data_IF_538047360232
#
_entry.id   IF_538047360232
#
_cell.length_a   1.000
_cell.length_b   1.000
_cell.length_c   1.000
_cell.angle_alpha   90.00
_cell.angle_beta   90.00
_cell.angle_gamma   90.00
#
_symmetry.space_group_name_H-M   'P 1'
#
loop_
_entity.id
_entity.type
_entity.pdbx_description
1 polymer ?
#
# COMPACT_ATOMS: atom_id res chain seq x y z
N UNK A 1 -2.49 -43.80 -5.91
CA UNK A 1 -3.50 -42.06 -5.79
C UNK A 1 -4.00 -41.44 -6.81
N UNK A 2 -5.09 -41.88 -6.62
CA UNK A 2 -6.08 -40.56 -7.69
C UNK A 2 -5.65 -39.78 -8.21
N UNK A 3 -5.17 -39.12 -9.88
CA UNK A 3 -4.93 -38.11 -9.95
C UNK A 3 -5.86 -37.51 -9.91
N UNK A 4 -5.88 -35.73 -9.09
CA UNK A 4 -6.71 -34.86 -9.14
C UNK A 4 -7.09 -34.47 -10.64
N UNK A 5 -8.42 -33.92 -11.14
CA UNK A 5 -9.49 -34.74 -11.82
C UNK A 5 -10.09 -32.74 -11.98
N UNK A 6 -9.49 -32.37 -13.38
CA UNK A 6 -10.07 -31.03 -13.96
C UNK A 6 -11.73 -30.84 -13.80
N UNK A 7 -12.22 -31.52 -13.71
CA UNK A 7 -13.74 -31.06 -13.48
C UNK A 7 -13.79 -30.85 -12.12
N UNK A 8 -13.14 -31.84 -11.03
CA UNK A 8 -13.14 -31.28 -9.69
C UNK A 8 -12.61 -30.23 -9.24
N UNK A 9 -11.25 -29.87 -9.83
CA UNK A 9 -10.93 -28.46 -9.85
C UNK A 9 -11.91 -27.42 -10.05
N UNK A 10 -12.76 -27.61 -11.13
CA UNK A 10 -12.95 -26.52 -11.74
C UNK A 10 -14.63 -26.24 -11.07
N UNK A 11 -15.00 -27.12 -10.66
CA UNK A 11 -16.19 -27.19 -9.54
C UNK A 11 -16.15 -26.27 -8.23
N UNK A 12 -14.94 -26.54 -7.55
CA UNK A 12 -14.54 -25.98 -6.27
C UNK A 12 -14.14 -24.47 -6.99
N UNK A 13 -13.34 -24.45 -7.82
CA UNK A 13 -12.97 -23.08 -8.61
C UNK A 13 -14.08 -22.06 -8.30
N UNK A 14 -15.21 -22.65 -9.10
CA UNK A 14 -16.14 -21.71 -9.33
C UNK A 14 -17.09 -21.11 -7.71
N UNK A 15 -16.81 -22.15 -6.61
CA UNK A 15 -16.90 -22.05 -5.75
C UNK A 15 -16.42 -20.92 -4.73
N UNK A 16 -14.90 -21.11 -5.07
CA UNK A 16 -14.10 -19.87 -4.18
C UNK A 16 -14.41 -18.91 -5.13
N UNK A 17 -14.56 -18.88 -6.36
CA UNK A 17 -14.83 -17.77 -6.77
C UNK A 17 -16.28 -16.87 -6.80
N UNK A 18 -17.02 -17.86 -6.15
CA UNK A 18 -18.24 -17.20 -5.94
C UNK A 18 -18.02 -16.36 -4.49
N UNK A 19 -17.18 -17.23 -3.53
CA UNK A 19 -17.34 -16.92 -2.74
C UNK A 19 -16.05 -15.61 -2.19
N UNK A 20 -15.80 -15.13 -3.58
CA UNK A 20 -14.90 -13.85 -3.34
C UNK A 20 -12.80 -14.20 -3.20
N UNK A 21 -12.73 -15.14 -3.48
CA UNK A 21 -11.18 -15.43 -3.26
C UNK A 21 -10.62 -15.10 -4.05
N UNK A 22 -9.19 -14.49 -4.09
CA UNK A 22 -8.83 -14.24 -5.26
C UNK A 22 -7.54 -15.67 -5.39
N UNK A 23 -7.32 -15.54 -6.61
CA UNK A 23 -6.70 -16.33 -7.58
C UNK A 23 -5.76 -16.80 -7.24
N UNK A 24 -4.74 -16.43 -6.32
CA UNK A 24 -3.50 -16.73 -5.70
C UNK A 24 -3.76 -18.16 -3.96
N UNK A 25 -4.67 -17.85 -3.63
CA UNK A 25 -5.59 -18.56 -2.53
C UNK A 25 -5.86 -19.53 -2.79
N UNK A 26 -7.01 -20.08 -4.22
CA UNK A 26 -7.75 -21.02 -4.32
C UNK A 26 -6.87 -22.32 -4.96
N UNK A 27 -5.60 -22.82 -4.94
CA UNK A 27 -4.85 -23.46 -5.38
C UNK A 27 -5.33 -24.34 -3.67
N UNK A 28 -4.57 -23.68 -2.70
CA UNK A 28 -4.37 -24.06 -1.74
C UNK A 28 -5.96 -24.20 -1.05
N UNK A 29 -7.38 -23.86 -1.25
CA UNK A 29 -8.23 -24.39 -0.64
C UNK A 29 -8.73 -25.48 -1.33
N UNK A 30 -8.30 -25.51 -2.62
CA UNK A 30 -8.82 -27.00 -4.24
C UNK A 30 -7.69 -28.15 -3.57
N UNK A 31 -6.70 -28.10 -3.06
CA UNK A 31 -6.05 -29.35 -2.35
C UNK A 31 -6.42 -29.57 -1.04
N UNK A 32 -6.89 -28.95 -0.68
CA UNK A 32 -7.99 -28.99 0.67
C UNK A 32 -8.96 -29.87 0.32
N UNK A 33 -9.97 -29.36 0.06
CA UNK A 33 -11.06 -29.58 -0.50
C UNK A 33 -10.84 -31.13 -1.34
N UNK A 34 -9.82 -31.22 -2.27
CA UNK A 34 -9.82 -32.85 -2.77
C UNK A 34 -9.16 -33.96 -1.56
N UNK A 35 -8.08 -33.12 -0.72
CA UNK A 35 -7.66 -34.21 0.47
C UNK A 35 -8.81 -34.75 1.39
N UNK A 36 -9.52 -33.59 1.62
CA UNK A 36 -10.91 -34.23 2.35
C UNK A 36 -11.47 -35.11 1.29
N UNK A 37 -11.86 -34.71 0.21
CA UNK A 37 -13.08 -36.07 -0.70
C UNK A 37 -11.96 -37.44 -1.22
N UNK A 38 -10.75 -37.26 -0.72
CA UNK A 38 -9.85 -38.52 -1.17
C UNK A 38 -9.68 -39.41 0.18
N UNK A 39 -9.95 -38.65 1.31
CA UNK A 39 -9.83 -39.01 2.72
C UNK A 39 -7.99 -39.33 2.87
N UNK A 40 -7.84 -38.50 2.85
CA UNK A 40 -5.70 -38.25 2.58
C UNK A 40 -5.28 -37.61 3.61
N UNK A 41 -4.89 -37.94 4.42
CA UNK A 41 -3.73 -37.22 5.25
C UNK A 41 -2.11 -37.24 5.48
N UNK A 42 -1.95 -36.10 4.73
CA UNK A 42 -0.60 -36.00 3.99
C UNK A 42 -0.36 -34.33 3.66
N UNK A 43 0.66 -33.57 3.56
CA UNK A 43 1.13 -32.57 2.85
C UNK A 43 0.34 -32.23 1.85
N UNK A 44 -0.18 -31.25 1.93
CA UNK A 44 -0.81 -30.05 1.24
C UNK A 44 -0.04 -30.02 0.08
N UNK A 45 1.53 -29.57 0.03
CA UNK A 45 2.36 -28.98 -0.64
C UNK A 45 3.36 -30.02 -1.34
N UNK A 46 2.54 -31.48 -1.08
CA UNK A 46 3.77 -32.87 -1.53
C UNK A 46 3.44 -32.77 -3.10
N UNK A 47 4.37 -33.13 -4.01
CA UNK A 47 4.41 -32.89 -5.21
C UNK A 47 3.60 -33.51 -6.23
N UNK A 48 3.30 -34.94 -5.76
CA UNK A 48 2.02 -35.28 -6.38
C UNK A 48 0.96 -34.74 -6.43
N UNK A 49 0.21 -33.87 -5.41
CA UNK A 49 -0.41 -33.39 -5.50
C UNK A 49 -0.59 -31.95 -6.14
N UNK A 50 0.49 -31.14 -5.80
CA UNK A 50 0.39 -29.70 -5.84
C UNK A 50 0.57 -29.31 -7.09
N UNK A 51 1.61 -30.26 -7.51
CA UNK A 51 2.11 -30.14 -9.14
C UNK A 51 0.97 -30.36 -10.39
N UNK A 52 0.35 -31.43 -10.05
CA UNK A 52 -0.77 -31.56 -11.47
C UNK A 52 -2.07 -30.62 -10.98
N UNK A 53 -2.31 -30.28 -9.64
CA UNK A 53 -3.21 -29.23 -9.68
C UNK A 53 -2.96 -27.87 -10.12
N UNK A 54 -1.48 -27.44 -9.71
CA UNK A 54 -1.09 -26.40 -10.44
C UNK A 54 -0.93 -26.22 -11.75
N UNK A 55 -0.53 -27.38 -12.62
CA UNK A 55 -0.73 -27.82 -14.32
C UNK A 55 -1.99 -27.11 -14.57
N UNK A 56 -3.28 -27.44 -13.88
CA UNK A 56 -4.80 -27.65 -14.27
C UNK A 56 -5.31 -25.99 -13.96
N UNK A 57 -4.24 -25.35 -12.83
CA UNK A 57 -4.81 -23.85 -12.32
C UNK A 57 -4.06 -23.23 -13.49
N UNK A 58 -2.64 -23.74 -13.99
CA UNK A 58 -2.30 -22.90 -15.39
C UNK A 58 -2.86 -22.74 -16.39
N UNK A 59 -3.43 -23.89 -16.40
CA UNK A 59 -4.40 -24.21 -17.54
C UNK A 59 -5.98 -23.06 -18.03
N UNK A 60 -6.15 -23.11 -16.81
CA UNK A 60 -8.11 -22.49 -16.28
C UNK A 60 -7.53 -21.08 -16.53
N UNK A 61 -5.84 -20.67 -15.90
CA UNK A 61 -5.84 -19.24 -16.07
C UNK A 61 -4.51 -19.04 -16.57
N UNK A 62 -4.29 -18.97 -17.80
CA UNK A 62 -3.04 -18.86 -18.54
C UNK A 62 -2.11 -17.29 -18.25
N UNK A 63 -3.20 -16.72 -17.75
CA UNK A 63 -2.75 -14.95 -17.63
C UNK A 63 -3.02 -14.76 -16.23
N UNK A 64 -3.03 -15.63 -14.95
CA UNK A 64 -3.44 -15.79 -13.64
C UNK A 64 -1.86 -15.73 -13.00
N UNK A 65 -1.72 -14.59 -12.03
CA UNK A 65 -1.23 -14.38 -10.76
C UNK A 65 -0.84 -15.66 -9.95
N UNK A 66 -0.31 -16.63 -9.48
CA UNK A 66 -0.41 -17.15 -8.51
C UNK A 66 0.86 -16.85 -7.37
N UNK A 67 1.55 -16.02 -7.60
CA UNK A 67 2.69 -15.69 -6.48
C UNK A 67 2.21 -15.40 -5.35
N UNK A 68 2.77 -15.20 -4.38
CA UNK A 68 2.41 -15.23 -2.90
C UNK A 68 1.42 -13.67 -2.86
N UNK A 69 1.10 -12.93 -2.34
CA UNK A 69 0.63 -11.73 -2.17
C UNK A 69 1.87 -10.98 -1.41
N UNK A 70 2.16 -9.87 -1.83
CA UNK A 70 2.62 -8.41 -1.24
C UNK A 70 2.01 -8.32 0.14
N UNK A 71 2.24 -7.65 0.84
CA UNK A 71 1.45 -6.83 1.92
C UNK A 71 0.91 -5.71 1.64
N UNK A 72 1.65 -5.20 0.67
CA UNK A 72 0.95 -4.11 -0.05
C UNK A 72 1.97 -3.01 -1.23
N UNK A 73 1.23 -2.81 -1.89
CA UNK A 73 1.53 -2.34 -3.41
C UNK A 73 1.14 -0.72 -3.71
N UNK A 74 2.52 0.23 -3.16
CA UNK A 74 2.03 1.76 -3.59
C UNK A 74 2.92 1.98 -4.74
N UNK A 75 3.75 3.34 -4.80
CA UNK A 75 4.57 3.78 -6.14
C UNK A 75 5.28 4.85 -5.38
N UNK A 76 6.73 5.12 -6.01
CA UNK A 76 7.50 5.69 -5.83
C UNK A 76 8.09 6.49 -7.55
N UNK A 77 7.96 8.19 -7.15
CA UNK A 77 8.12 8.97 -8.52
C UNK A 77 9.59 9.10 -8.24
N UNK A 78 9.50 8.24 -9.76
CA UNK A 78 11.14 8.96 -10.22
C UNK A 78 11.33 9.58 -11.63
N UNK A 79 11.87 10.45 -12.06
CA UNK A 79 11.36 11.49 -13.22
C UNK A 79 10.01 11.53 -13.45
N UNK A 80 9.68 11.28 -14.47
CA UNK A 80 8.22 11.64 -15.08
C UNK A 80 7.67 9.55 -14.88
N UNK A 81 8.05 9.07 -14.39
CA UNK A 81 7.57 7.79 -14.08
C UNK A 81 7.04 7.13 -12.54
N UNK A 82 6.30 6.43 -12.47
CA UNK A 82 5.64 6.07 -11.40
C UNK A 82 6.16 5.11 -11.18
N UNK A 83 7.00 3.97 -9.95
CA UNK A 83 7.52 2.59 -10.17
C UNK A 83 6.73 2.12 -9.65
N UNK A 84 5.86 0.96 -9.36
CA UNK A 84 6.09 0.13 -8.25
C UNK A 84 6.39 -0.26 -7.01
N UNK A 85 5.93 -0.29 -6.14
CA UNK A 85 6.81 -0.82 -5.06
C UNK A 85 6.33 -1.49 -4.11
N UNK A 86 6.17 -2.93 -3.71
CA UNK A 86 6.23 -4.02 -3.25
C UNK A 86 6.48 -4.43 -2.05
N UNK A 87 5.61 -4.16 -1.04
CA UNK A 87 5.91 -4.23 0.67
C UNK A 87 5.94 -5.55 0.74
N UNK A 88 6.21 -6.70 1.14
CA UNK A 88 7.25 -7.94 1.44
C UNK A 88 5.74 -8.15 2.52
N UNK A 89 5.35 -9.68 2.73
CA UNK A 89 4.85 -10.39 4.35
C UNK A 89 6.29 -10.83 4.29
N UNK A 90 6.57 -10.28 5.67
CA UNK A 90 7.36 -10.87 6.06
C UNK A 90 7.17 -11.62 7.54
N UNK A 91 7.72 -12.19 8.21
CA UNK A 91 7.36 -12.69 9.64
C UNK A 91 9.38 -12.27 10.14
N UNK A 92 9.05 -11.84 11.70
CA UNK A 92 10.35 -12.04 12.29
C UNK A 92 10.81 -10.86 11.86
N UNK A 93 12.35 -10.77 12.74
CA UNK A 93 13.45 -9.78 12.21
C UNK A 93 13.78 -10.13 11.25
N UNK A 94 13.93 -9.28 10.35
CA UNK A 94 14.86 -9.22 9.48
C UNK A 94 15.39 -8.13 8.62
N UNK A 95 16.57 -7.39 8.26
CA UNK A 95 17.14 -6.93 7.49
C UNK A 95 16.82 -6.35 6.20
N UNK A 96 16.28 -5.23 5.67
CA UNK A 96 15.66 -4.79 4.16
C UNK A 96 16.59 -3.27 4.39
N UNK A 97 16.52 -3.46 2.50
CA UNK A 97 16.77 -2.57 1.77
C UNK A 97 15.94 -2.04 1.61
N UNK A 98 15.27 -1.12 1.73
CA UNK A 98 14.05 0.12 1.26
C UNK A 98 14.13 -0.06 -0.46
N UNK A 99 15.36 -0.05 -1.02
CA UNK A 99 15.18 0.64 -2.64
C UNK A 99 15.28 -0.57 -3.07
N UNK A 100 15.17 -1.83 -2.69
CA UNK A 100 14.94 -3.19 -3.35
C UNK A 100 13.70 -3.64 -3.65
N UNK A 101 12.69 -3.02 -2.81
CA UNK A 101 11.26 -2.99 -3.20
C UNK A 101 10.87 -2.42 -4.31
N UNK A 102 11.48 -1.39 -5.01
CA UNK A 102 11.11 -0.62 -6.34
C UNK A 102 11.49 -1.29 -7.12
N UNK A 103 10.30 -1.45 -8.35
CA UNK A 103 10.09 -2.08 -9.55
C UNK A 103 10.53 -1.46 -10.40
N UNK A 104 12.00 -1.38 -10.43
CA UNK A 104 13.02 -1.01 -11.44
C UNK A 104 14.23 -1.44 -11.91
N UNK A 105 14.79 -1.31 -12.74
CA UNK A 105 16.41 -2.19 -13.15
C UNK A 105 17.52 -1.20 -12.07
N UNK A 106 18.24 -1.90 -11.89
CA UNK A 106 19.50 -1.54 -10.99
C UNK A 106 20.27 -0.76 -12.22
N UNK A 107 20.34 -0.72 -13.41
CA UNK A 107 21.01 0.15 -13.83
C UNK A 107 20.40 1.64 -13.73
N UNK A 108 19.22 1.83 -14.18
CA UNK A 108 18.29 2.47 -14.08
C UNK A 108 18.40 3.76 -12.74
N UNK A 109 18.30 2.78 -11.49
CA UNK A 109 18.29 3.28 -9.90
C UNK A 109 19.99 3.66 -10.26
N UNK A 110 21.00 3.11 -10.58
CA UNK A 110 21.56 4.11 -10.34
C UNK A 110 21.98 5.37 -10.87
N UNK A 111 21.22 5.16 -12.39
CA UNK A 111 21.61 6.47 -12.82
C UNK A 111 20.49 8.03 -11.80
N UNK A 112 19.68 7.21 -11.71
CA UNK A 112 18.75 8.09 -10.24
C UNK A 112 19.84 8.75 -9.49
N UNK A 113 20.37 8.25 -8.77
CA UNK A 113 21.03 8.25 -8.01
C UNK A 113 22.59 9.08 -8.02
N UNK A 114 22.89 8.97 -9.38
CA UNK A 114 23.95 9.35 -9.59
C UNK A 114 23.72 11.08 -10.50
N UNK A 115 22.24 11.33 -10.84
CA UNK A 115 22.15 12.58 -11.79
C UNK A 115 21.25 13.25 -10.97
N UNK A 116 20.15 12.49 -10.28
CA UNK A 116 18.85 13.07 -9.24
C UNK A 116 18.91 12.75 -8.37
N UNK A 117 19.71 12.42 -7.13
CA UNK A 117 20.31 12.12 -6.10
C UNK A 117 18.70 11.89 -5.52
N UNK A 118 18.60 13.50 -5.34
CA UNK A 118 17.20 13.68 -4.39
C UNK A 118 15.94 13.52 -4.81
N UNK A 119 16.07 12.77 -5.63
CA UNK A 119 14.56 11.82 -6.51
C UNK A 119 14.83 10.46 -5.71
N UNK A 120 16.37 10.15 -6.06
CA UNK A 120 16.32 8.67 -5.46
C UNK A 120 16.14 8.65 -4.01
N UNK A 121 16.43 9.72 -3.09
CA UNK A 121 16.07 9.36 -1.38
C UNK A 121 15.00 9.94 -1.09
N UNK A 122 14.39 10.76 -2.19
CA UNK A 122 12.96 10.86 -2.05
C UNK A 122 12.21 9.84 -2.03
N UNK A 123 12.17 9.21 -3.01
CA UNK A 123 11.66 7.35 -3.32
C UNK A 123 11.82 6.46 -2.48
N UNK A 124 13.53 6.36 -2.21
CA UNK A 124 13.61 5.24 -0.75
C UNK A 124 13.02 5.78 0.84
N UNK A 125 12.96 7.33 0.93
CA UNK A 125 12.09 7.40 2.03
C UNK A 125 10.46 7.37 1.93
N UNK A 126 9.83 7.45 0.57
CA UNK A 126 8.41 6.80 0.22
C UNK A 126 7.87 5.37 0.31
N UNK A 127 9.39 4.21 0.12
CA UNK A 127 9.28 3.39 0.62
C UNK A 127 8.93 3.18 2.16
N UNK A 128 10.00 3.74 2.54
CA UNK A 128 9.55 3.87 3.94
C UNK A 128 8.32 4.40 4.35
N UNK A 129 7.56 5.45 4.49
CA UNK A 129 6.34 5.80 4.30
C UNK A 129 5.51 4.88 3.99
N UNK A 130 5.15 4.14 2.70
CA UNK A 130 4.79 2.65 2.81
C UNK A 130 4.90 1.52 3.35
N UNK A 131 5.77 1.38 3.88
CA UNK A 131 6.36 -0.14 4.60
C UNK A 131 5.68 0.59 6.19
N UNK A 132 6.12 1.58 6.53
CA UNK A 132 5.30 1.70 8.00
C UNK A 132 3.49 1.92 8.02
N UNK A 133 3.29 2.61 6.71
CA UNK A 133 1.94 2.60 6.42
C UNK A 133 1.23 0.75 6.41
N UNK A 134 1.79 0.29 5.55
CA UNK A 134 1.69 -1.08 5.40
C UNK A 134 1.46 -1.86 6.93
N UNK A 135 2.68 -1.89 7.45
CA UNK A 135 2.89 -2.79 8.58
C UNK A 135 1.62 -1.73 9.47
N UNK A 136 1.97 -0.93 9.73
CA UNK A 136 1.00 -0.38 10.76
C UNK A 136 -0.35 -0.33 11.24
N UNK A 137 -0.74 -0.27 9.38
CA UNK A 137 -2.77 -0.70 9.65
C UNK A 137 -2.59 -2.38 9.64
N UNK A 138 -2.23 -3.26 9.60
CA UNK A 138 -1.61 -4.30 10.12
C UNK A 138 -1.80 -4.33 11.29
N UNK A 139 -1.04 -4.08 12.50
CA UNK A 139 -1.07 -3.79 13.39
C UNK A 139 -2.16 -3.24 13.87
N UNK A 140 -2.48 -2.26 13.71
CA UNK A 140 -3.92 -1.89 14.45
C UNK A 140 -5.16 -2.07 13.41
N UNK A 141 -5.47 -3.68 12.51
CA UNK A 141 -6.53 -4.29 12.68
C UNK A 141 -7.47 -4.92 13.24
N UNK A 142 -6.95 -5.10 14.36
CA UNK A 142 -7.50 -5.59 15.79
C UNK A 142 -7.82 -4.59 16.79
N UNK A 143 -8.27 -2.97 16.50
CA UNK A 143 -8.69 -1.69 16.95
C UNK A 143 -9.86 -1.91 16.57
N UNK A 144 -10.75 -1.65 17.71
CA UNK A 144 -12.18 -1.49 17.94
C UNK A 144 -12.95 -0.23 16.73
N UNK A 145 -13.82 -0.09 16.61
CA UNK A 145 -14.21 0.99 15.96
C UNK A 145 -14.07 1.30 14.46
N UNK A 146 -14.20 2.73 13.81
CA UNK A 146 -13.94 2.64 12.12
C UNK A 146 -12.74 2.85 11.75
N UNK A 147 -11.69 3.12 12.56
CA UNK A 147 -10.00 3.25 12.23
C UNK A 147 -9.85 1.92 11.38
N UNK A 148 -10.22 0.83 11.81
CA UNK A 148 -9.81 -0.11 10.46
C UNK A 148 -10.34 0.08 8.91
N UNK A 149 -11.66 0.77 9.11
CA UNK A 149 -12.54 0.81 7.50
C UNK A 149 -11.70 2.15 7.14
N UNK A 150 -11.56 3.29 7.76
CA UNK A 150 -10.94 4.19 7.30
C UNK A 150 -9.73 3.88 6.61
N UNK A 151 -7.98 2.85 7.69
CA UNK A 151 -7.36 2.34 7.15
C UNK A 151 -7.55 2.04 5.54
N UNK A 152 -7.95 0.88 5.87
CA UNK A 152 -8.55 -0.20 4.61
C UNK A 152 -8.52 0.45 3.44
N UNK A 153 -9.55 1.72 3.79
CA UNK A 153 -10.07 2.69 2.65
C UNK A 153 -8.74 3.57 2.26
N UNK A 154 -8.18 4.15 2.98
CA UNK A 154 -6.82 5.10 2.52
C UNK A 154 -5.83 4.03 1.82
N UNK A 155 -5.82 2.94 1.91
CA UNK A 155 -4.62 1.87 1.28
C UNK A 155 -5.27 1.86 -0.25
N UNK A 156 -6.48 1.80 0.48
CA UNK A 156 -7.16 1.24 -1.23
C UNK A 156 -7.44 2.28 -2.02
N UNK A 157 -7.37 3.67 -1.54
CA UNK A 157 -7.16 4.63 -2.68
C UNK A 157 -5.53 5.24 -2.90
N UNK A 158 -4.50 4.47 -1.98
CA UNK A 158 -3.17 4.77 -2.64
C UNK A 158 -2.69 3.78 -3.11
N UNK A 159 -3.40 2.70 -3.29
CA UNK A 159 -2.75 1.52 -4.32
C UNK A 159 -3.85 1.96 -5.64
N UNK A 160 -4.70 2.49 -5.66
CA UNK A 160 -5.71 3.07 -6.92
C UNK A 160 -4.34 4.56 -7.83
N UNK A 161 -4.17 5.28 -6.45
CA UNK A 161 -3.59 6.73 -7.12
C UNK A 161 -2.09 6.14 -7.85
N UNK A 162 -1.50 4.51 -7.45
CA UNK A 162 -0.77 4.07 -7.91
C UNK A 162 -0.99 3.77 -9.69
N UNK A 163 -1.71 2.56 -9.42
CA UNK A 163 -2.45 2.40 -10.48
C UNK A 163 -2.16 3.18 -11.70
N UNK A 164 -3.11 4.49 -11.58
CA UNK A 164 -3.62 5.44 -12.32
C UNK A 164 -2.24 6.08 -12.92
N UNK A 165 -1.67 5.95 -11.95
CA UNK A 165 -0.42 7.09 -12.25
C UNK A 165 0.75 5.98 -12.94
N UNK A 166 1.01 4.79 -12.89
CA UNK A 166 1.50 4.42 -13.49
C UNK A 166 1.14 3.68 -14.85
N UNK A 167 0.18 4.01 -15.02
CA UNK A 167 -1.14 3.74 -16.28
C UNK A 167 -0.58 4.82 -16.87
N UNK A 168 -1.32 4.83 -18.58
CA UNK A 168 -1.90 5.53 -19.48
C UNK A 168 -3.08 6.21 -19.90
N UNK A 169 -3.39 5.95 -18.43
CA UNK A 169 -4.83 6.58 -18.30
C UNK A 169 -4.98 8.07 -17.85
N UNK A 170 -6.27 8.80 -17.67
CA UNK A 170 -6.36 10.21 -17.44
C UNK A 170 -5.99 9.98 -15.54
N UNK A 171 -5.00 11.05 -16.04
CA UNK A 171 -4.21 11.02 -14.11
C UNK A 171 -5.18 12.13 -13.70
N UNK A 172 -6.11 12.71 -14.16
CA UNK A 172 -7.12 13.61 -13.17
C UNK A 172 -7.65 13.07 -12.29
N UNK A 173 -7.88 11.44 -12.50
CA UNK A 173 -8.99 10.98 -11.19
C UNK A 173 -7.80 10.60 -10.18
N UNK A 174 -6.18 10.73 -10.65
CA UNK A 174 -5.39 10.43 -9.00
C UNK A 174 -5.54 11.36 -8.01
N UNK A 175 -5.64 12.76 -8.40
CA UNK A 175 -5.59 13.83 -7.42
C UNK A 175 -7.06 13.47 -6.24
N UNK A 176 -8.01 12.68 -6.95
CA UNK A 176 -8.72 12.45 -5.74
C UNK A 176 -8.74 11.21 -4.76
N UNK A 177 -8.17 10.68 -5.61
CA UNK A 177 -7.54 9.13 -4.80
C UNK A 177 -6.04 9.66 -3.70
N UNK A 178 -5.48 10.48 -4.34
CA UNK A 178 -4.43 11.27 -3.22
C UNK A 178 -4.97 12.22 -2.14
N UNK A 179 -6.16 12.98 -2.31
CA UNK A 179 -6.60 13.69 -1.08
C UNK A 179 -7.78 12.44 -0.01
N UNK A 180 -7.98 11.45 -0.86
CA UNK A 180 -8.53 10.46 0.12
C UNK A 180 -7.68 9.91 0.78
N UNK A 181 -6.46 9.06 0.61
CA UNK A 181 -5.33 8.77 1.03
C UNK A 181 -5.11 9.42 2.00
N UNK A 182 -4.96 10.88 2.40
CA UNK A 182 -4.60 11.51 3.53
C UNK A 182 -5.43 11.74 4.55
N UNK A 183 -6.84 12.32 3.82
CA UNK A 183 -7.95 12.01 4.56
C UNK A 183 -8.13 11.43 5.87
N UNK A 184 -8.24 10.03 4.81
CA UNK A 184 -8.93 8.61 5.68
C UNK A 184 -7.90 8.15 6.34
N UNK A 185 -6.63 8.56 6.20
CA UNK A 185 -5.25 7.98 7.20
C UNK A 185 -5.17 9.19 8.35
N UNK A 186 -5.39 10.31 8.23
CA UNK A 186 -5.91 10.67 9.62
C UNK A 186 -6.63 10.88 10.03
N UNK A 187 -8.30 10.95 9.59
CA UNK A 187 -9.07 10.17 10.33
C UNK A 187 -8.66 8.92 11.01
N UNK A 188 -8.59 7.85 10.08
CA UNK A 188 -7.83 6.58 11.16
C UNK A 188 -7.21 6.62 12.21
N UNK A 189 -6.11 7.72 12.42
CA UNK A 189 -5.40 7.56 13.51
C UNK A 189 -6.40 8.27 14.68
N UNK A 190 -6.60 9.49 14.07
CA UNK A 190 -7.34 10.12 15.16
C UNK A 190 -8.80 9.15 16.07
N UNK A 191 -8.96 7.89 14.80
CA UNK A 191 -10.15 7.06 15.76
C UNK A 191 -9.63 6.37 16.13
N UNK A 192 -8.05 6.27 16.45
CA UNK A 192 -7.56 5.25 17.22
C UNK A 192 -7.16 6.21 18.78
N UNK A 193 -6.96 7.83 18.16
CA UNK A 193 -7.04 7.73 19.93
C UNK A 193 -8.38 8.03 20.46
N UNK A 194 -9.02 7.62 20.49
CA UNK A 194 -10.81 7.58 20.92
C UNK A 194 -11.68 8.71 20.12
N UNK A 195 -11.55 9.27 19.33
CA UNK A 195 -12.42 9.99 18.30
C UNK A 195 -13.48 9.13 17.83
N UNK A 196 -14.51 9.70 17.81
CA UNK A 196 -15.79 9.63 17.46
C UNK A 196 -15.86 9.88 15.97
N UNK A 197 -16.63 9.15 14.73
CA UNK A 197 -17.23 9.91 13.39
C UNK A 197 -17.83 11.14 13.07
N UNK A 198 -18.83 11.39 14.35
CA UNK A 198 -19.10 12.54 14.15
C UNK A 198 -18.75 14.22 14.71
N UNK A 199 -17.41 13.58 15.53
CA UNK A 199 -15.81 14.48 15.61
C UNK A 199 -15.03 14.89 14.88
N UNK A 200 -14.53 13.82 13.95
CA UNK A 200 -13.48 13.78 12.61
C UNK A 200 -14.86 14.29 11.52
N UNK A 201 -15.92 14.15 11.26
CA UNK A 201 -16.82 14.59 10.09
C UNK A 201 -16.73 16.32 10.33
N UNK A 202 -16.51 16.65 11.74
CA UNK A 202 -17.00 18.27 11.73
C UNK A 202 -15.72 19.18 11.24
N UNK A 203 -14.37 17.93 10.78
CA UNK A 203 -13.53 18.61 10.04
C UNK A 203 -13.59 18.41 9.07
N UNK A 204 -14.48 17.91 8.52
CA UNK A 204 -15.03 17.93 6.62
C UNK A 204 -13.52 17.01 6.21
N UNK A 205 -13.28 17.63 5.18
CA UNK A 205 -11.87 17.28 3.93
C UNK A 205 -10.94 18.35 3.83
N UNK A 206 -10.98 19.03 5.23
CA UNK A 206 -9.58 20.30 5.80
C UNK A 206 -8.69 19.48 6.49
N UNK A 207 -7.46 19.15 5.71
CA UNK A 207 -6.20 18.42 5.89
C UNK A 207 -5.48 18.84 6.86
N UNK A 208 -5.64 20.31 6.65
CA UNK A 208 -4.97 21.35 7.93
C UNK A 208 -5.31 21.07 9.27
N UNK A 209 -7.13 21.45 9.29
CA UNK A 209 -7.70 20.87 10.53
C UNK A 209 -7.48 19.06 11.62
N UNK A 210 -7.69 18.15 10.13
CA UNK A 210 -7.23 16.63 10.93
C UNK A 210 -5.50 16.86 11.31
N UNK A 211 -4.90 17.21 10.55
CA UNK A 211 -3.66 17.16 10.84
C UNK A 211 -3.41 17.84 12.37
N UNK A 212 -3.75 18.92 12.70
CA UNK A 212 -3.84 19.82 13.79
C UNK A 212 -4.46 19.42 14.86
N UNK A 213 -5.88 18.77 14.29
CA UNK A 213 -5.76 17.59 15.67
C UNK A 213 -5.23 16.56 15.80
N UNK A 214 -4.67 15.71 15.28
CA UNK A 214 -4.01 14.47 15.40
C UNK A 214 -2.56 15.34 15.98
N UNK A 215 -1.80 16.22 15.85
CA UNK A 215 -1.12 16.82 16.77
C UNK A 215 -1.34 17.06 17.84
N UNK A 216 -2.31 17.50 18.03
CA UNK A 216 -3.03 18.36 19.56
C UNK A 216 -3.17 16.56 20.19
N UNK A 217 -3.39 15.58 19.72
CA UNK A 217 -3.65 14.37 20.84
C UNK A 217 -2.12 13.35 20.50
N UNK A 218 -1.67 13.46 19.61
CA UNK A 218 0.19 13.30 19.70
C UNK A 218 1.14 14.26 19.10
N UNK A 219 1.69 14.65 19.65
CA UNK A 219 2.66 15.50 19.10
C UNK A 219 4.32 15.38 19.06
N UNK A 220 5.22 14.85 17.70
CA UNK A 220 6.39 14.71 17.60
C UNK A 220 7.37 15.49 17.37
N UNK A 221 8.47 15.32 17.04
CA UNK A 221 9.43 16.17 16.02
C UNK A 221 9.19 16.19 14.59
N UNK A 222 8.34 15.92 14.25
CA UNK A 222 7.98 15.55 13.17
C UNK A 222 6.53 16.77 12.62
N UNK A 223 5.70 17.60 13.64
CA UNK A 223 4.89 18.26 13.47
C UNK A 223 4.94 19.16 12.34
N UNK A 224 6.24 19.98 12.39
CA UNK A 224 6.24 21.36 11.00
C UNK A 224 5.95 20.36 9.81
N UNK A 225 7.06 19.37 9.91
CA UNK A 225 6.42 18.81 8.44
C UNK A 225 5.08 18.01 8.32
N UNK A 226 4.26 17.53 9.22
CA UNK A 226 3.28 17.02 8.84
C UNK A 226 2.46 18.54 8.45
N UNK A 227 2.30 19.69 8.71
CA UNK A 227 1.49 20.79 8.15
C UNK A 227 2.14 21.11 7.13
N UNK A 228 3.03 21.21 7.02
CA UNK A 228 3.86 21.49 6.18
C UNK A 228 3.34 20.91 4.44
N UNK A 229 3.31 19.33 4.60
CA UNK A 229 2.74 18.37 3.66
C UNK A 229 1.16 19.03 3.63
N UNK A 230 0.40 18.98 4.50
CA UNK A 230 -0.98 19.18 3.44
C UNK A 230 -1.04 20.53 3.83
N UNK A 231 -0.23 21.45 3.69
CA UNK A 231 -0.87 22.55 3.02
C UNK A 231 -0.81 22.84 1.82
N UNK A 232 -0.24 21.79 1.15
CA UNK A 232 0.07 21.63 -0.20
C UNK A 232 -0.55 21.13 -1.31
N UNK A 233 -1.71 20.30 -0.19
CA UNK A 233 -3.02 19.79 -1.45
C UNK A 233 -3.97 20.39 -1.68
N UNK A 234 -4.59 20.54 -2.87
CA UNK A 234 -5.46 21.71 -3.65
C UNK A 234 -6.52 21.29 -2.65
N UNK A 235 -7.74 22.59 -2.68
CA UNK A 235 -9.12 22.61 -2.59
C UNK A 235 -9.71 21.03 -3.05
N UNK A 236 -9.83 19.97 -2.43
CA UNK A 236 -10.77 18.65 -3.33
C UNK A 236 -12.34 19.16 -3.27
N UNK A 237 -12.93 20.17 -3.10
CA UNK A 237 -14.14 20.37 -3.30
C UNK A 237 -13.76 21.54 -4.60
N UNK A 238 -13.28 22.27 -4.91
CA UNK A 238 -13.40 22.84 -6.30
C UNK A 238 -12.60 22.33 -7.21
N UNK A 239 -11.78 21.57 -6.91
CA UNK A 239 -10.97 21.11 -7.74
C UNK A 239 -11.76 19.69 -8.82
N UNK A 240 -12.56 19.08 -8.45
CA UNK A 240 -13.28 18.40 -9.08
C UNK A 240 -13.58 18.31 -10.29
N UNK A 241 -14.71 19.68 -10.73
CA UNK A 241 -14.71 20.09 -12.04
C UNK A 241 -14.27 21.12 -13.11
N UNK A 242 -13.01 21.21 -12.53
CA UNK A 242 -11.92 21.95 -13.34
C UNK A 242 -10.50 21.14 -13.63
N UNK A 243 -9.80 21.22 -14.51
CA UNK A 243 -8.26 20.99 -14.99
C UNK A 243 -7.76 21.44 -13.63
N UNK A 244 -7.18 20.21 -12.95
CA UNK A 244 -5.90 20.99 -12.09
C UNK A 244 -4.59 21.66 -12.57
N UNK A 245 -4.29 21.55 -13.45
CA UNK A 245 -3.63 22.00 -13.95
C UNK A 245 -1.86 21.69 -13.93
N UNK A 246 -1.88 20.69 -13.10
CA UNK A 246 -0.76 20.03 -12.22
C UNK A 246 -0.02 18.92 -13.89
N UNK A 247 0.96 19.27 -13.87
CA UNK A 247 1.98 18.21 -15.01
C UNK A 247 1.68 16.41 -14.06
N UNK A 248 1.91 15.66 -15.26
CA UNK A 248 2.10 14.57 -14.63
C UNK A 248 2.98 14.29 -13.16
N UNK A 249 4.15 14.82 -13.36
CA UNK A 249 5.56 14.48 -12.71
C UNK A 249 4.85 15.55 -10.97
N UNK A 250 4.44 16.68 -11.65
CA UNK A 250 3.33 17.21 -10.30
C UNK A 250 2.51 16.11 -9.25
N UNK A 251 1.97 15.43 -10.33
CA UNK A 251 0.82 14.63 -9.61
C UNK A 251 1.06 13.80 -9.01
N UNK A 252 2.71 13.03 -9.47
CA UNK A 252 3.05 11.63 -8.50
C UNK A 252 3.94 12.58 -7.68
N UNK A 253 4.49 13.79 -7.37
CA UNK A 253 5.08 13.80 -5.65
C UNK A 253 3.67 14.27 -5.15
N UNK A 254 2.82 14.93 -5.41
CA UNK A 254 1.60 15.06 -4.77
C UNK A 254 1.16 13.69 -4.22
N UNK A 255 0.85 12.61 -4.89
CA UNK A 255 1.10 10.97 -4.44
C UNK A 255 2.12 10.43 -3.55
N UNK A 256 3.37 10.94 -3.87
CA UNK A 256 4.24 10.78 -2.61
C UNK A 256 4.17 11.80 -1.25
N UNK A 257 3.53 12.77 -1.47
CA UNK A 257 3.06 13.70 -0.42
C UNK A 257 1.91 12.77 0.53
N UNK A 258 1.01 12.48 -0.31
CA UNK A 258 -0.22 11.61 0.33
C UNK A 258 0.42 10.32 1.16
N UNK A 259 1.63 9.44 0.48
CA UNK A 259 1.75 8.77 0.88
C UNK A 259 3.09 8.68 2.18
N UNK A 260 3.37 9.89 2.84
CA UNK A 260 4.27 10.91 3.69
C UNK A 260 3.07 11.41 4.63
N UNK A 261 1.74 11.95 4.40
CA UNK A 261 1.18 12.31 5.70
C UNK A 261 0.69 10.90 5.94
N UNK A 262 -0.01 9.71 5.08
CA UNK A 262 -0.30 8.41 5.60
C UNK A 262 0.62 7.76 6.67
N UNK A 263 1.66 7.78 6.33
CA UNK A 263 2.82 7.31 7.32
C UNK A 263 3.35 8.04 8.38
N UNK A 264 2.83 9.35 8.25
CA UNK A 264 3.21 9.92 8.89
C UNK A 264 2.31 9.86 10.26
N UNK A 265 0.42 9.81 10.09
CA UNK A 265 -0.13 9.56 10.49
C UNK A 265 -0.13 8.31 11.30
N UNK A 266 0.31 7.01 10.64
CA UNK A 266 0.08 5.71 11.34
C UNK A 266 1.39 5.61 12.36
N UNK A 267 2.25 6.25 11.99
CA UNK A 267 3.85 6.31 13.03
C UNK A 267 3.28 6.96 14.35
N UNK A 268 2.82 7.91 14.48
CA UNK A 268 1.96 8.66 15.96
C UNK A 268 1.04 7.69 16.58
N UNK A 269 0.68 6.45 15.72
CA UNK A 269 -0.61 5.73 16.57
C UNK A 269 -0.18 4.04 16.11
N UNK A 270 1.04 3.78 15.62
CA UNK A 270 1.67 2.60 15.74
C UNK A 270 3.36 2.60 16.08
N UNK A 271 3.67 1.28 16.55
CA UNK A 271 5.23 1.37 16.82
C UNK A 271 6.13 1.38 16.01
N UNK A 272 5.52 1.49 14.89
CA UNK A 272 6.56 1.00 13.38
C UNK A 272 6.65 2.82 12.51
N UNK A 273 8.08 2.82 12.46
CA UNK A 273 8.81 4.10 12.40
C UNK A 273 10.18 3.97 11.39
N UNK A 274 10.03 2.97 10.06
CA UNK A 274 11.29 2.95 9.10
C UNK A 274 11.52 3.99 9.02
N UNK A 275 10.95 5.03 8.35
CA UNK A 275 11.61 6.44 8.49
C UNK A 275 12.18 6.97 9.43
N UNK A 276 11.95 6.97 10.57
CA UNK A 276 13.13 7.13 12.27
C UNK A 276 14.43 6.63 11.95
N UNK A 277 14.30 5.53 11.82
CA UNK A 277 15.64 3.88 11.37
C UNK A 277 16.46 4.89 10.07
N UNK A 278 15.88 5.02 9.40
CA UNK A 278 16.84 5.89 8.09
C UNK A 278 17.67 7.20 8.53
N UNK A 279 16.40 7.95 9.47
CA UNK A 279 16.95 9.48 9.22
C UNK A 279 17.91 9.62 10.52
N UNK A 280 18.13 8.42 11.70
CA UNK A 280 18.99 8.10 12.26
C UNK A 280 20.10 7.92 11.81
N UNK A 281 20.44 7.18 10.53
CA UNK A 281 21.71 6.75 10.23
C UNK A 281 22.63 8.19 9.57
N UNK A 282 23.82 8.92 9.94
CA UNK A 282 24.52 9.82 9.51
C UNK A 282 24.94 9.64 8.01
N UNK A 283 25.12 8.40 7.70
CA UNK A 283 25.45 8.33 6.57
C UNK A 283 24.21 8.88 5.55
N UNK A 284 22.96 8.50 5.60
CA UNK A 284 21.56 8.91 5.19
C UNK A 284 21.73 10.78 5.04
N UNK A 285 21.26 11.48 4.04
CA UNK A 285 21.34 12.63 3.73
C UNK A 285 19.55 12.60 4.36
N UNK A 286 19.24 14.23 5.11
CA UNK A 286 18.18 14.08 5.62
C UNK A 286 16.71 13.89 4.38
N UNK A 287 15.90 13.85 5.06
CA UNK A 287 14.87 13.63 4.17
C UNK A 287 14.17 15.23 3.38
N UNK A 288 14.44 14.54 1.74
CA UNK A 288 14.14 15.59 0.91
C UNK A 288 12.78 16.08 1.02
N UNK A 289 12.69 17.29 1.21
CA UNK A 289 11.19 17.60 0.78
C UNK A 289 10.19 17.74 0.01
N UNK A 290 8.69 17.12 0.01
CA UNK A 290 7.92 17.43 -0.36
C UNK A 290 7.54 18.20 -1.45
N UNK A 291 7.66 18.79 -2.03
CA UNK A 291 7.50 20.61 -2.50
C UNK A 291 6.20 19.98 -3.77
#
# INVERSE_FOLDING_TARGET
MKKIDKEFVRNCDDELVAKGLKLHQRPFHVAIEWMKAQNLSCNVFDEVIWKPLMDIYRDLYPSGNFSMPVMFEGGVALRDQMYPVEIPLGFGKFIINPIDFIKISRTELKLIFQHYSEQGWRALYGVADLWDFAYGTDDLSHVGGDARQLFTNARSSLAATTRILSGNVDTDAAVQTICLTAELALKGALAVRGWTEPQYKKLSHHLHKLANALIGEVSTMHDDRLRDAVAKFPDYVGTRYSSHGMTRSELMVMAMRAQFVAGEALRRVSSRDLALQIEADPQNPTRPALW
#
